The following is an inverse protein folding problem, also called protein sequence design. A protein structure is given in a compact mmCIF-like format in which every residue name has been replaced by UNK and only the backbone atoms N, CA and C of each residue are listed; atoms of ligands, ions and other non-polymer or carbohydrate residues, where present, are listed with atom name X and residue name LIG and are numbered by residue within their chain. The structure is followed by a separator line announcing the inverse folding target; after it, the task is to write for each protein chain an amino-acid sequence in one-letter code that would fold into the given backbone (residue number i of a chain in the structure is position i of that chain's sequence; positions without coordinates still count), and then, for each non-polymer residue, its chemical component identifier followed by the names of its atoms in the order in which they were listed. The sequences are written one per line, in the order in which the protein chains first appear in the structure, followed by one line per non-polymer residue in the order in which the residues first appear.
data_IF_609696077639
#
_entry.id   IF_609696077639
#
_cell.length_a   1.000
_cell.length_b   1.000
_cell.length_c   1.000
_cell.angle_alpha   90.00
_cell.angle_beta   90.00
_cell.angle_gamma   90.00
#
_symmetry.space_group_name_H-M   'P 1'
#
loop_
_entity.id
_entity.type
_entity.pdbx_description
1 polymer ?
#
# COMPACT_ATOMS: atom_id res chain seq x y z
N UNK A 1 14.16 -22.93 -13.93
CA UNK A 1 12.84 -22.38 -14.05
C UNK A 1 13.03 -20.88 -13.18
N UNK A 2 13.29 -19.65 -12.97
CA UNK A 2 13.71 -18.58 -12.03
C UNK A 2 12.10 -18.57 -11.50
N UNK A 3 11.81 -18.85 -10.36
CA UNK A 3 10.59 -18.40 -9.27
C UNK A 3 10.47 -17.49 -9.61
N UNK A 4 9.95 -16.63 -10.00
CA UNK A 4 9.26 -15.02 -10.04
C UNK A 4 9.01 -14.73 -8.57
N UNK A 5 9.18 -13.92 -7.80
CA UNK A 5 8.42 -13.61 -6.91
C UNK A 5 7.18 -13.13 -6.60
N UNK A 6 6.02 -13.43 -6.34
CA UNK A 6 4.66 -13.47 -6.18
C UNK A 6 4.43 -12.16 -5.57
N UNK A 7 3.73 -11.15 -6.47
CA UNK A 7 3.57 -9.70 -5.89
C UNK A 7 2.56 -9.71 -4.38
N UNK A 8 2.59 -9.01 -3.44
CA UNK A 8 2.04 -8.96 -2.38
C UNK A 8 0.54 -8.66 -2.95
N UNK A 9 -0.87 -9.49 -2.61
CA UNK A 9 -2.02 -9.29 -2.32
C UNK A 9 -2.67 -7.69 -2.94
N UNK A 10 -1.84 -6.66 -1.66
CA UNK A 10 -2.14 -5.12 -1.55
C UNK A 10 -1.43 -4.35 -3.11
N UNK A 11 -0.30 -5.39 -3.72
CA UNK A 11 0.31 -4.65 -5.29
C UNK A 11 -1.19 -5.16 -6.21
N UNK A 12 -1.62 -6.15 -5.40
CA UNK A 12 -2.97 -6.02 -6.96
C UNK A 12 -3.94 -5.62 -6.58
N UNK A 13 -4.10 -5.05 -5.35
CA UNK A 13 -5.07 -4.78 -5.57
C UNK A 13 -5.47 -2.71 -5.98
N UNK A 14 -3.89 -2.13 -5.53
CA UNK A 14 -3.05 -1.35 -5.87
C UNK A 14 -3.29 -0.69 -7.27
N UNK A 15 -2.99 -1.85 -7.99
CA UNK A 15 -2.67 -1.73 -9.42
C UNK A 15 -4.16 -1.95 -10.12
N UNK A 16 -5.30 -2.58 -9.19
CA UNK A 16 -6.76 -2.35 -9.59
C UNK A 16 -7.01 -0.69 -9.94
N UNK A 17 -6.28 0.31 -9.61
CA UNK A 17 -7.51 1.92 -9.16
C UNK A 17 -7.15 2.26 -10.65
N UNK A 18 -7.69 2.84 -11.05
CA UNK A 18 -7.57 4.17 -12.41
C UNK A 18 -7.37 4.87 -11.72
N UNK A 19 -5.49 5.46 -12.15
CA UNK A 19 -4.97 6.95 -11.91
C UNK A 19 -5.75 8.29 -12.24
N UNK A 20 -6.96 8.50 -12.97
CA UNK A 20 -7.41 9.50 -13.08
C UNK A 20 -9.02 9.58 -12.40
N UNK A 21 -9.10 8.49 -11.19
CA UNK A 21 -10.15 8.50 -10.74
C UNK A 21 -9.86 8.90 -9.40
N UNK A 22 -10.94 9.72 -8.72
CA UNK A 22 -10.81 9.98 -7.19
C UNK A 22 -11.80 8.36 -6.50
N UNK A 23 -11.16 8.08 -4.91
CA UNK A 23 -11.73 6.98 -4.58
C UNK A 23 -12.39 7.57 -2.99
N UNK A 24 -13.63 7.43 -2.61
CA UNK A 24 -13.70 7.26 -1.02
C UNK A 24 -13.48 6.05 -0.80
N UNK A 25 -13.26 6.42 1.28
CA UNK A 25 -12.78 5.18 1.93
C UNK A 25 -14.04 3.89 1.49
N UNK A 26 -15.50 4.51 0.84
CA UNK A 26 -16.66 3.56 0.76
C UNK A 26 -16.31 2.45 -0.95
N UNK A 27 -15.87 3.32 -1.45
CA UNK A 27 -15.09 2.59 -2.94
C UNK A 27 -13.83 1.82 -2.92
N UNK A 28 -13.09 2.25 -1.91
CA UNK A 28 -11.96 1.37 -1.70
C UNK A 28 -12.22 -0.25 -0.75
N UNK A 29 -13.55 -0.15 -0.09
CA UNK A 29 -13.66 -0.89 0.49
C UNK A 29 -14.26 -1.76 -0.72
N UNK A 30 -15.19 -1.63 -1.59
CA UNK A 30 -15.96 -2.32 -2.44
C UNK A 30 -14.84 -2.78 -3.17
N UNK A 31 -14.33 -1.50 -3.93
CA UNK A 31 -12.93 -2.16 -4.88
C UNK A 31 -12.24 -3.44 -4.27
N UNK A 32 -12.01 -3.37 -2.99
CA UNK A 32 -10.81 -4.20 -2.37
C UNK A 32 -11.40 -5.53 -1.56
N UNK A 33 -12.30 -5.59 -1.44
CA UNK A 33 -13.65 -6.51 -0.72
C UNK A 33 -12.69 -6.64 0.96
N UNK A 34 -12.13 -5.43 1.67
CA UNK A 34 -11.49 -5.47 2.76
C UNK A 34 -12.29 -4.37 3.70
N UNK A 35 -12.11 -4.69 5.07
CA UNK A 35 -12.73 -4.12 5.69
C UNK A 35 -12.24 -2.38 5.95
N UNK A 36 -13.23 -1.13 6.18
CA UNK A 36 -12.44 -0.40 6.52
C UNK A 36 -11.15 -0.21 7.27
N UNK A 37 -11.08 -0.55 8.07
CA UNK A 37 -9.81 -0.14 9.39
C UNK A 37 -8.45 -0.48 8.66
N UNK A 38 -8.71 -1.76 7.77
CA UNK A 38 -7.47 -2.38 6.95
C UNK A 38 -7.29 -1.52 6.08
N UNK A 39 -8.13 -0.73 5.19
CA UNK A 39 -7.53 0.13 4.23
C UNK A 39 -6.97 1.14 4.82
N UNK A 40 -7.35 1.87 5.63
CA UNK A 40 -6.97 3.02 6.50
C UNK A 40 -5.81 3.18 6.67
N UNK A 41 -5.67 2.05 7.89
CA UNK A 41 -4.08 1.74 8.33
C UNK A 41 -3.09 1.58 7.35
N UNK A 42 -3.83 1.01 6.13
CA UNK A 42 -2.66 0.89 4.90
C UNK A 42 -2.48 1.81 4.37
N UNK A 43 -3.00 2.52 4.32
CA UNK A 43 -3.32 3.89 3.38
C UNK A 43 -2.22 4.88 4.34
N UNK A 44 -2.55 4.57 5.67
CA UNK A 44 -2.29 5.41 6.34
C UNK A 44 -0.35 5.74 6.80
N UNK A 45 0.03 3.75 6.56
CA UNK A 45 1.24 3.61 6.49
C UNK A 45 1.90 3.87 5.12
N UNK A 46 1.45 4.03 4.28
CA UNK A 46 1.73 5.07 2.83
C UNK A 46 2.67 6.41 2.67
N UNK A 47 1.70 6.55 3.88
CA UNK A 47 1.55 8.34 4.06
C UNK A 47 1.03 9.41 2.83
N UNK A 48 0.05 8.51 2.26
CA UNK A 48 -0.99 9.39 1.03
C UNK A 48 -1.86 10.24 2.39
N UNK A 49 -2.00 11.30 1.50
CA UNK A 49 -2.95 11.88 2.27
C UNK A 49 -4.21 12.30 1.23
N UNK A 50 -5.11 12.33 2.08
CA UNK A 50 -6.59 12.66 1.44
C UNK A 50 -6.73 14.03 1.14
N UNK A 51 -7.75 13.92 0.11
CA UNK A 51 -8.13 14.79 -1.07
C UNK A 51 -9.41 15.91 -0.27
N UNK A 52 -9.14 16.41 0.38
CA UNK A 52 -10.26 17.18 0.92
C UNK A 52 -11.45 18.03 0.10
N UNK A 53 -12.07 17.44 -0.44
CA UNK A 53 -13.31 18.23 -1.05
C UNK A 53 -14.51 19.42 -0.10
N UNK A 54 -13.88 20.87 0.15
CA UNK A 54 -14.66 21.42 0.31
C UNK A 54 -16.24 22.00 0.10
N UNK A 55 -16.72 20.72 -0.68
CA UNK A 55 -17.97 20.80 -1.66
C UNK A 55 -19.03 20.76 -1.13
N UNK A 56 -19.18 20.00 -0.07
CA UNK A 56 -20.09 20.06 0.80
C UNK A 56 -19.85 20.69 2.34
N UNK A 57 -20.56 21.97 2.85
CA UNK A 57 -20.54 22.46 3.94
C UNK A 57 -21.30 21.75 5.50
N UNK A 58 -20.98 20.16 5.24
CA UNK A 58 -21.32 19.68 6.26
C UNK A 58 -21.03 18.11 6.59
N UNK A 59 -20.05 18.09 5.37
CA UNK A 59 -19.56 16.78 5.35
C UNK A 59 -18.06 16.44 4.85
N UNK A 60 -17.35 16.55 5.58
CA UNK A 60 -15.85 15.88 5.30
C UNK A 60 -15.60 14.50 5.07
N UNK A 61 -15.99 14.86 3.29
CA UNK A 61 -15.80 13.80 2.82
C UNK A 61 -14.33 13.26 2.39
N UNK A 62 -13.62 12.63 2.85
CA UNK A 62 -11.67 12.45 2.26
C UNK A 62 -12.08 11.56 1.16
N UNK A 63 -11.66 11.82 0.04
CA UNK A 63 -11.36 10.94 -0.69
C UNK A 63 -9.36 10.92 -1.20
N UNK A 64 -9.46 10.08 -1.94
CA UNK A 64 -7.84 9.55 -2.46
C UNK A 64 -7.35 9.94 -3.70
N UNK A 65 -6.38 10.12 -4.42
CA UNK A 65 -6.44 10.34 -6.04
C UNK A 65 -5.39 9.05 -6.19
N UNK A 66 -6.43 8.11 -7.19
CA UNK A 66 -5.71 7.30 -7.77
C UNK A 66 -4.19 6.99 -7.78
N UNK A 67 -3.79 8.18 -8.96
CA UNK A 67 -2.59 8.26 -8.72
C UNK A 67 -1.57 8.45 -7.54
N UNK A 68 -2.00 9.07 -6.69
CA UNK A 68 -1.19 9.13 -5.21
C UNK A 68 -1.47 7.49 -4.73
N UNK A 69 -2.52 6.87 -4.53
CA UNK A 69 -2.15 5.63 -3.94
C UNK A 69 -1.75 4.86 -4.86
N UNK A 70 -1.58 4.62 -6.17
CA UNK A 70 -0.68 3.79 -6.68
C UNK A 70 0.57 4.24 -7.08
N UNK A 71 0.76 5.25 -6.88
CA UNK A 71 2.25 6.12 -6.55
C UNK A 71 3.01 5.66 -5.07
N UNK A 72 2.48 6.15 -4.03
CA UNK A 72 2.81 5.07 -2.92
C UNK A 72 3.11 3.67 -3.22
N UNK A 73 2.30 3.33 -3.17
CA UNK A 73 2.39 1.34 -3.48
C UNK A 73 3.99 1.16 -4.31
N UNK A 74 3.92 2.20 -5.35
CA UNK A 74 5.28 2.06 -6.58
C UNK A 74 6.44 2.33 -5.45
N UNK A 75 6.49 3.25 -4.77
CA UNK A 75 7.53 3.76 -3.62
C UNK A 75 7.91 2.96 -2.74
N UNK A 76 6.83 2.56 -2.47
CA UNK A 76 7.05 0.85 -1.35
C UNK A 76 7.92 -0.31 -1.91
N UNK A 77 7.23 -0.50 -3.25
CA UNK A 77 7.86 -1.54 -3.81
C UNK A 77 9.15 -1.09 -4.59
N UNK A 78 9.84 -0.02 -4.92
CA UNK A 78 11.06 0.70 -4.99
C UNK A 78 11.84 0.55 -4.14
N UNK A 79 11.31 0.82 -2.95
CA UNK A 79 11.85 0.47 -1.82
C UNK A 79 12.33 -0.66 -1.47
N UNK A 80 11.41 -1.58 -1.56
CA UNK A 80 12.25 -2.82 -1.20
C UNK A 80 12.99 -3.45 -2.48
N UNK A 81 12.94 -3.31 -3.84
CA UNK A 81 14.19 -3.40 -4.65
C UNK A 81 15.03 -2.74 -4.48
N UNK A 82 15.53 -1.47 -3.60
CA UNK A 82 16.71 -0.52 -3.65
C UNK A 82 17.65 -1.02 -2.19
N UNK A 83 16.68 -2.02 -1.33
CA UNK A 83 17.74 -2.92 0.18
C UNK A 83 17.87 -4.41 0.36
N UNK A 84 18.62 -4.65 -0.88
CA UNK A 84 19.05 -6.11 -1.12
C UNK A 84 19.48 -6.68 0.10
N UNK A 85 20.66 -5.58 0.81
CA UNK A 85 21.65 -5.40 1.60
C UNK A 85 20.80 -5.91 2.81
N UNK A 86 20.32 -5.41 3.13
CA UNK A 86 19.23 -5.78 4.95
C UNK A 86 18.61 -6.93 4.88
N UNK A 87 18.12 -7.74 3.80
CA UNK A 87 17.29 -8.88 3.96
C UNK A 87 18.16 -10.15 4.57
N UNK A 88 19.69 -10.01 4.14
CA UNK A 88 20.76 -10.95 4.18
C UNK A 88 21.13 -10.93 5.13
N UNK A 89 20.89 -9.76 6.10
CA UNK A 89 21.78 -9.58 7.44
C UNK A 89 20.88 -9.68 8.61
N UNK A 90 19.59 -9.83 8.22
CA UNK A 90 18.35 -10.08 9.67
C UNK A 90 17.91 -11.27 9.42
N UNK A 91 18.36 -12.53 8.22
CA UNK A 91 18.19 -13.71 8.37
C UNK A 91 18.96 -14.56 8.75
N UNK A 92 20.57 -14.22 8.11
CA UNK A 92 21.95 -14.49 9.07
C UNK A 92 21.95 -14.51 10.60
N UNK A 93 21.10 -13.38 10.94
CA UNK A 93 21.55 -13.24 12.91
C UNK A 93 20.76 -14.10 13.14
N UNK A 94 19.69 -14.21 12.68
CA UNK A 94 18.30 -15.49 13.10
C UNK A 94 18.80 -17.31 12.94
N UNK A 95 19.69 -17.29 12.11
CA UNK A 95 20.08 -18.65 11.97
C UNK A 95 21.09 -19.13 13.00
N UNK A 96 22.12 -17.76 13.82
CA UNK A 96 23.34 -18.23 14.41
C UNK A 96 22.68 -17.92 16.04
N UNK A 97 21.88 -17.82 16.34
CA UNK A 97 21.46 -17.88 17.71
C UNK A 97 20.37 -19.59 17.80
N UNK A 98 20.55 -20.24 17.30
CA UNK A 98 20.23 -21.62 17.45
C UNK A 98 21.00 -23.16 17.60
N UNK A 99 22.10 -22.96 17.54
CA UNK A 99 22.67 -23.80 17.81
C UNK A 99 23.81 -23.60 18.87
N UNK A 100 24.17 -24.10 20.10
CA UNK A 100 25.44 -23.81 20.88
C UNK A 100 25.94 -22.97 21.68
#
# INVERSE_FOLDING_TARGET
MKRGRKLSQWTHLFLMLDENSEYSMKDLQTIFKLKYYCIYAKIRGFYVNPVYYKKYKYTKLSYYSGKDLIDAYKRVVASQTKNPENITKNNYKKIKNKKG
#
